data_IF_716482386889
#
_entry.id   IF_716482386889
#
_cell.length_a   1.000
_cell.length_b   1.000
_cell.length_c   1.000
_cell.angle_alpha   90.00
_cell.angle_beta   90.00
_cell.angle_gamma   90.00
#
_symmetry.space_group_name_H-M   'P 1'
#
loop_
_entity.id
_entity.type
_entity.pdbx_description
1 polymer ?
#
# COMPACT_ATOMS: atom_id res chain seq x y z
N UNK A 1 5.15 -17.79 4.58
CA UNK A 1 4.96 -15.66 5.42
C UNK A 1 5.40 -15.19 4.87
N UNK A 2 6.69 -14.90 3.95
CA UNK A 2 7.05 -13.80 3.33
C UNK A 2 6.12 -12.94 2.53
N UNK A 3 5.61 -13.97 1.36
CA UNK A 3 4.34 -13.64 0.69
C UNK A 3 3.33 -12.99 0.91
N UNK A 4 2.37 -13.58 1.86
CA UNK A 4 1.64 -12.99 3.44
C UNK A 4 1.62 -11.46 3.26
N UNK A 5 3.37 -11.82 4.40
CA UNK A 5 3.18 -10.27 4.68
C UNK A 5 3.51 -9.34 3.73
N UNK A 6 4.10 -9.43 2.57
CA UNK A 6 4.20 -8.54 1.39
C UNK A 6 3.05 -8.11 1.07
N UNK A 7 1.72 -9.29 0.87
CA UNK A 7 0.48 -8.81 0.30
C UNK A 7 -0.68 -8.23 1.29
N UNK A 8 -0.17 -7.95 2.89
CA UNK A 8 -1.10 -7.61 3.92
C UNK A 8 -0.34 -5.83 3.98
N UNK A 9 1.16 -6.19 3.62
CA UNK A 9 1.56 -4.74 3.37
C UNK A 9 1.19 -3.78 2.21
N UNK A 10 1.33 -4.41 1.01
CA UNK A 10 0.77 -3.50 -0.13
C UNK A 10 -0.53 -3.72 -0.31
N UNK A 11 -1.72 -4.35 0.17
CA UNK A 11 -3.04 -3.67 -0.24
C UNK A 11 -4.03 -3.19 1.12
N UNK A 12 -3.18 -2.91 2.23
CA UNK A 12 -3.58 -2.29 3.38
C UNK A 12 -4.65 -2.84 4.32
N UNK A 13 -4.69 -4.36 3.17
CA UNK A 13 -6.44 -4.84 4.29
C UNK A 13 -6.24 -5.62 5.70
N UNK A 14 -7.17 -4.98 6.17
CA UNK A 14 -7.01 -5.27 7.76
C UNK A 14 -5.68 -4.79 8.52
N UNK A 15 -5.18 -3.24 8.26
CA UNK A 15 -4.61 -2.72 8.66
C UNK A 15 -4.97 -1.29 9.47
N UNK A 16 -6.09 -0.84 9.01
CA UNK A 16 -7.23 0.01 9.13
C UNK A 16 -6.72 1.66 8.71
N UNK A 17 -5.76 1.98 7.75
CA UNK A 17 -5.43 2.61 7.19
C UNK A 17 -6.87 2.89 5.73
N UNK A 18 -6.82 1.93 5.22
CA UNK A 18 -7.73 1.78 3.90
C UNK A 18 -9.25 2.86 4.39
N UNK A 19 -9.84 2.85 5.11
CA UNK A 19 -10.97 2.81 5.98
C UNK A 19 -11.11 4.76 6.55
N UNK A 20 -10.01 4.86 6.35
CA UNK A 20 -9.79 6.59 6.69
C UNK A 20 -9.55 7.57 4.98
N UNK A 21 -9.44 6.54 4.24
CA UNK A 21 -9.68 7.26 2.54
C UNK A 21 -11.12 6.73 2.60
N UNK A 22 -11.39 6.15 3.18
CA UNK A 22 -12.92 5.99 1.93
C UNK A 22 -14.15 6.66 2.82
N UNK A 23 -13.62 6.57 4.21
CA UNK A 23 -14.13 7.83 5.07
C UNK A 23 -14.41 9.57 4.40
N UNK A 24 -13.19 10.05 3.40
CA UNK A 24 -13.56 10.80 2.82
C UNK A 24 -14.19 10.85 1.44
N UNK A 25 -15.23 9.92 1.52
CA UNK A 25 -15.82 9.63 -0.32
C UNK A 25 -17.29 10.64 0.18
N UNK A 26 -17.69 11.31 -0.38
CA UNK A 26 -18.51 11.58 -0.58
C UNK A 26 -19.72 10.85 -1.07
N UNK A 27 -20.56 9.66 -0.28
CA UNK A 27 -21.49 9.15 -0.16
C UNK A 27 -22.01 9.01 1.03
N UNK A 28 -22.95 8.50 0.57
CA UNK A 28 -24.31 8.33 1.63
C UNK A 28 -24.73 6.64 1.82
N UNK A 29 -23.98 5.91 1.32
CA UNK A 29 -23.81 4.56 0.98
C UNK A 29 -22.69 4.08 1.76
N UNK A 30 -22.69 3.46 2.75
CA UNK A 30 -21.38 2.62 3.67
C UNK A 30 -21.04 1.35 2.49
N UNK A 31 -21.88 0.88 2.26
CA UNK A 31 -22.22 -0.30 1.86
C UNK A 31 -21.58 -0.53 0.55
N UNK A 32 -22.21 0.38 -0.60
CA UNK A 32 -21.60 0.76 -1.77
C UNK A 32 -20.09 0.90 -1.84
N UNK A 33 -19.39 2.20 -0.90
CA UNK A 33 -18.48 2.04 -0.55
C UNK A 33 -16.89 0.93 -0.06
N UNK A 34 -17.63 0.39 1.33
CA UNK A 34 -17.07 -0.74 0.97
C UNK A 34 -17.08 -1.61 0.03
N UNK A 35 -18.13 -2.10 -0.51
CA UNK A 35 -17.82 -2.71 -2.39
C UNK A 35 -16.19 -2.24 -2.86
N UNK A 36 -16.14 -0.73 -3.35
CA UNK A 36 -15.17 -0.46 -3.67
C UNK A 36 -14.12 -0.88 -3.22
N UNK A 37 -13.69 -0.66 -1.72
CA UNK A 37 -12.61 -1.35 -0.91
C UNK A 37 -12.24 -2.34 -0.75
N UNK A 38 -13.46 -3.50 -1.51
CA UNK A 38 -13.56 -5.11 -1.81
C UNK A 38 -12.25 -5.07 -3.29
N UNK A 39 -13.10 -3.96 -4.27
CA UNK A 39 -12.43 -4.22 -5.92
C UNK A 39 -11.40 -3.97 -5.68
N UNK A 40 -10.66 -2.85 -4.68
CA UNK A 40 -8.99 -2.30 -4.60
C UNK A 40 -8.83 -3.44 -4.17
N UNK A 41 -8.33 -4.03 -3.61
CA UNK A 41 -7.89 -5.41 -3.28
C UNK A 41 -7.52 -6.31 -4.10
N UNK A 42 -8.88 -6.82 -4.42
CA UNK A 42 -8.80 -7.95 -5.42
C UNK A 42 -8.23 -7.20 -6.95
N UNK A 43 -8.27 -5.86 -7.33
CA UNK A 43 -7.27 -5.10 -8.67
C UNK A 43 -5.69 -5.57 -8.05
N UNK A 44 -5.53 -5.02 -6.86
CA UNK A 44 -3.91 -5.06 -6.47
C UNK A 44 -3.15 -6.14 -6.17
N UNK A 45 -3.81 -7.20 -5.13
CA UNK A 45 -3.01 -8.45 -5.13
C UNK A 45 -3.54 -9.42 -6.01
N UNK A 46 -4.93 -9.28 -6.78
CA UNK A 46 -4.86 -10.71 -7.62
C UNK A 46 -5.11 -10.37 -8.50
N UNK A 47 -4.91 -9.23 -9.88
CA UNK A 47 -4.79 -8.49 -10.91
C UNK A 47 -3.53 -8.63 -11.38
N UNK A 48 -3.08 -7.47 -10.61
CA UNK A 48 -2.05 -6.69 -10.50
C UNK A 48 -0.71 -7.53 -10.38
N UNK A 49 -0.88 -7.90 -8.62
CA UNK A 49 0.82 -8.98 -8.27
C UNK A 49 0.57 -10.11 -9.40
N UNK A 50 -0.72 -10.84 -9.84
CA UNK A 50 -0.69 -12.43 -10.07
C UNK A 50 0.29 -12.03 -12.08
N UNK A 51 -0.60 -10.71 -12.39
CA UNK A 51 0.03 -10.35 -13.90
C UNK A 51 1.67 -10.13 -13.56
N UNK A 52 2.01 -9.46 -12.58
CA UNK A 52 3.74 -9.31 -12.51
C UNK A 52 4.34 -10.84 -12.55
N UNK A 53 3.85 -11.52 -10.93
CA UNK A 53 4.49 -12.86 -11.14
C UNK A 53 4.64 -13.79 -12.34
N UNK A 54 3.33 -13.60 -13.19
CA UNK A 54 3.15 -14.44 -14.36
C UNK A 54 4.53 -13.93 -15.55
N UNK A 55 4.47 -12.56 -15.46
CA UNK A 55 5.59 -12.10 -16.49
C UNK A 55 6.68 -12.63 -16.12
N UNK A 56 6.84 -12.38 -14.81
CA UNK A 56 8.55 -13.10 -14.59
C UNK A 56 8.94 -14.28 -14.33
N UNK A 57 7.41 -15.49 -14.44
CA UNK A 57 7.72 -16.60 -14.29
C UNK A 57 7.77 -17.06 -16.29
N UNK A 58 7.32 -16.47 -16.69
CA UNK A 58 7.01 -17.05 -18.31
C UNK A 58 8.47 -16.07 -18.58
N UNK A 59 9.29 -14.96 -18.09
CA UNK A 59 10.13 -14.78 -19.23
C UNK A 59 11.76 -15.66 -19.31
N UNK A 60 11.44 -16.80 -18.15
CA UNK A 60 12.43 -17.95 -18.16
C UNK A 60 14.11 -17.47 -17.04
N UNK A 61 13.76 -15.99 -16.66
CA UNK A 61 14.88 -15.30 -16.11
C UNK A 61 15.51 -16.36 -14.98
N UNK A 62 16.66 -16.68 -14.79
CA UNK A 62 17.42 -17.60 -13.42
C UNK A 62 16.78 -16.69 -11.94
N UNK A 63 16.07 -17.22 -11.41
CA UNK A 63 15.99 -16.54 -9.89
C UNK A 63 16.38 -17.33 -8.99
N UNK A 64 17.65 -16.50 -8.58
CA UNK A 64 18.17 -17.00 -7.35
C UNK A 64 17.94 -16.94 -5.87
N UNK A 65 17.50 -17.96 -5.34
CA UNK A 65 16.85 -17.53 -3.96
C UNK A 65 18.08 -17.22 -3.11
N UNK A 66 17.63 -15.83 -2.20
CA UNK A 66 18.71 -15.06 -1.29
C UNK A 66 19.84 -14.00 -2.27
N UNK A 67 19.74 -14.02 -3.69
CA UNK A 67 20.53 -13.03 -4.72
C UNK A 67 20.24 -11.65 -4.01
N UNK A 68 21.01 -10.78 -4.24
CA UNK A 68 21.04 -9.13 -3.83
C UNK A 68 20.02 -8.65 -4.80
N UNK A 69 19.67 -9.18 -5.34
CA UNK A 69 18.71 -8.23 -6.93
C UNK A 69 17.35 -7.88 -6.53
N UNK A 70 17.74 -6.96 -6.76
CA UNK A 70 15.87 -5.83 -5.88
C UNK A 70 15.25 -6.58 -6.76
N UNK A 71 14.15 -6.76 -6.55
CA UNK A 71 12.13 -7.02 -6.75
C UNK A 71 12.40 -6.12 -8.23
N UNK A 72 12.68 -5.04 -8.22
CA UNK A 72 12.68 -4.25 -9.58
C UNK A 72 13.42 -4.32 -10.63
N UNK A 73 14.66 -4.82 -10.19
CA UNK A 73 15.51 -5.30 -11.41
C UNK A 73 15.20 -6.47 -11.79
N UNK A 74 14.74 -7.55 -11.16
CA UNK A 74 14.36 -8.79 -11.85
C UNK A 74 13.04 -8.71 -12.36
N UNK A 75 12.09 -7.09 -12.14
CA UNK A 75 10.78 -7.20 -13.16
C UNK A 75 11.92 -6.25 -14.42
N UNK A 76 12.60 -5.84 -14.15
CA UNK A 76 13.54 -5.03 -15.56
C UNK A 76 14.01 -6.24 -16.61
N UNK A 77 14.78 -7.11 -15.91
CA UNK A 77 14.95 -7.99 -16.58
C UNK A 77 13.83 -8.94 -17.86
N UNK A 78 12.98 -9.18 -16.66
CA UNK A 78 11.80 -10.03 -17.26
C UNK A 78 10.79 -9.18 -18.40
N UNK A 79 10.72 -8.15 -18.39
CA UNK A 79 9.90 -6.77 -19.20
C UNK A 79 11.31 -6.85 -20.33
N UNK A 80 12.30 -6.73 -20.37
CA UNK A 80 13.37 -6.55 -21.32
C UNK A 80 13.89 -8.21 -22.20
N UNK A 81 12.48 -9.51 -21.97
CA UNK A 81 12.59 -10.29 -23.09
C UNK A 81 11.94 -10.21 -24.06
N UNK A 82 10.70 -8.98 -23.89
CA UNK A 82 10.07 -8.96 -24.97
C UNK A 82 10.51 -7.92 -25.50
N UNK A 83 10.41 -6.28 -24.63
CA UNK A 83 10.78 -5.42 -24.86
C UNK A 83 11.91 -4.47 -24.59
N UNK A 84 12.40 -3.50 -25.96
CA UNK A 84 13.74 -2.74 -25.65
C UNK A 84 13.77 -2.40 -24.46
N UNK A 85 15.15 -2.66 -23.67
CA UNK A 85 15.43 -2.58 -22.47
C UNK A 85 15.43 -0.98 -22.06
N UNK A 86 15.87 -0.51 -22.79
CA UNK A 86 15.51 1.26 -23.06
C UNK A 86 13.59 1.59 -22.84
N UNK A 87 13.47 0.98 -23.15
CA UNK A 87 11.91 1.15 -23.47
C UNK A 87 11.14 0.85 -22.27
N UNK A 88 11.31 -0.09 -21.83
CA UNK A 88 11.25 -0.93 -20.51
C UNK A 88 11.75 -0.19 -19.23
N UNK A 89 13.03 0.19 -19.25
CA UNK A 89 13.82 1.37 -18.27
C UNK A 89 13.38 2.04 -18.03
N UNK A 90 12.41 2.82 -19.07
CA UNK A 90 11.83 4.67 -19.53
C UNK A 90 10.54 3.88 -18.26
N UNK A 91 9.79 3.27 -19.11
CA UNK A 91 8.68 2.61 -18.67
C UNK A 91 8.19 2.30 -16.89
N UNK A 92 9.20 1.56 -16.53
CA UNK A 92 9.59 1.25 -14.95
C UNK A 92 9.64 2.38 -14.37
N UNK A 93 10.26 3.15 -14.76
CA UNK A 93 10.88 4.22 -13.71
C UNK A 93 9.92 5.34 -13.94
N UNK A 94 8.70 5.96 -14.71
CA UNK A 94 8.10 6.27 -14.61
C UNK A 94 6.61 5.66 -13.81
N UNK A 95 6.82 4.81 -14.08
CA UNK A 95 5.65 3.59 -13.35
C UNK A 95 6.02 3.87 -11.51
N UNK A 96 7.11 3.62 -11.06
CA UNK A 96 7.49 3.61 -9.67
C UNK A 96 7.28 5.04 -9.63
N UNK A 97 7.93 6.35 -10.30
CA UNK A 97 7.66 7.84 -9.85
C UNK A 97 5.99 7.67 -9.71
N UNK A 98 5.31 7.28 -10.24
CA UNK A 98 4.17 7.65 -10.15
C UNK A 98 3.22 6.65 -9.18
N UNK A 99 3.77 5.78 -8.45
CA UNK A 99 3.34 4.81 -7.30
C UNK A 99 3.67 5.36 -6.04
N UNK A 100 4.90 5.79 -6.71
CA UNK A 100 5.54 6.25 -5.15
C UNK A 100 4.99 7.19 -4.78
N UNK A 101 4.78 8.74 -5.63
CA UNK A 101 3.96 9.67 -5.30
C UNK A 101 2.76 9.39 -5.20
N UNK A 102 1.88 8.79 -5.32
CA UNK A 102 0.52 8.31 -5.04
C UNK A 102 0.87 7.48 -3.12
N UNK A 103 1.09 6.57 -3.46
CA UNK A 103 1.79 6.55 -2.01
C UNK A 103 2.05 7.40 -1.13
N UNK A 104 3.02 8.28 -1.22
CA UNK A 104 3.25 9.68 -0.26
C UNK A 104 2.04 10.31 0.06
N UNK A 105 1.12 10.28 -1.03
CA UNK A 105 -0.16 11.65 -1.05
C UNK A 105 -1.04 10.62 0.10
N UNK A 106 -1.51 9.14 -0.24
CA UNK A 106 -2.21 8.52 0.37
C UNK A 106 -1.35 8.42 2.17
N UNK A 107 -0.25 8.40 2.31
CA UNK A 107 -0.02 8.32 3.30
C UNK A 107 -0.03 9.64 4.19
N UNK A 108 0.20 10.59 3.40
CA UNK A 108 0.12 12.00 3.99
C UNK A 108 -1.42 12.27 4.41
N UNK A 109 -2.45 11.85 3.86
CA UNK A 109 -3.82 11.91 4.07
C UNK A 109 -4.26 11.33 5.38
N UNK A 110 -3.69 9.89 5.47
CA UNK A 110 -4.15 9.21 6.86
C UNK A 110 -3.37 10.05 8.04
N UNK A 111 -2.37 9.95 8.09
CA UNK A 111 -1.53 10.80 8.84
C UNK A 111 -1.84 12.29 9.33
N UNK A 112 -2.56 13.09 8.44
CA UNK A 112 -2.55 14.30 8.40
C UNK A 112 -4.22 13.95 9.14
N UNK A 113 -5.34 13.18 8.90
CA UNK A 113 -6.42 12.83 9.83
C UNK A 113 -6.27 12.51 11.04
N UNK A 114 -5.23 11.41 11.19
CA UNK A 114 -4.93 11.24 12.62
C UNK A 114 -4.65 12.71 13.76
N UNK A 115 -3.73 12.91 13.01
CA UNK A 115 -3.15 14.30 13.59
C UNK A 115 -4.56 15.47 13.85
N UNK A 116 -5.05 15.28 12.82
CA UNK A 116 -6.89 16.17 13.32
C UNK A 116 -7.16 15.89 14.05
N UNK A 117 -7.43 14.36 14.08
CA UNK A 117 -8.00 13.88 15.73
C UNK A 117 -7.67 13.82 16.74
N UNK A 118 -6.53 13.95 16.90
CA UNK A 118 -5.31 13.94 18.04
C UNK A 118 -5.51 15.14 18.77
N UNK A 119 -4.84 16.13 18.00
CA UNK A 119 -4.52 17.05 18.43
C UNK A 119 -5.07 18.74 17.70
N UNK A 120 -6.33 18.22 16.57
CA UNK A 120 -7.35 19.35 16.24
C UNK A 120 -6.92 19.99 14.66
N UNK A 121 -7.42 20.98 14.47
CA UNK A 121 -7.23 20.95 13.25
C UNK A 121 -5.70 21.58 12.89
N UNK A 122 -5.41 22.66 13.79
CA UNK A 122 -3.92 22.95 13.74
C UNK A 122 -3.00 22.40 13.78
N UNK A 123 -3.27 20.98 13.93
CA UNK A 123 -1.81 19.80 13.74
C UNK A 123 -1.74 19.42 12.28
N UNK A 124 -2.51 19.53 11.49
CA UNK A 124 -2.19 19.74 9.92
C UNK A 124 -1.10 19.97 9.55
N UNK A 125 -1.04 21.65 9.80
CA UNK A 125 -0.03 22.37 8.83
C UNK A 125 1.79 21.79 9.67
N UNK A 126 1.97 21.97 10.95
CA UNK A 126 3.04 20.75 11.70
C UNK A 126 3.27 19.34 11.02
N UNK A 127 2.23 18.81 10.91
CA UNK A 127 2.11 17.16 10.73
C UNK A 127 2.67 17.17 9.29
N UNK A 128 2.40 18.02 8.33
CA UNK A 128 2.94 18.00 7.06
C UNK A 128 4.61 18.54 7.13
N UNK A 129 4.71 19.57 7.72
CA UNK A 129 6.07 19.29 7.27
C UNK A 129 6.75 18.65 8.04
N UNK A 130 6.33 18.14 9.55
CA UNK A 130 7.28 17.09 9.89
C UNK A 130 7.24 16.27 8.71
N UNK A 131 6.34 15.33 8.37
CA UNK A 131 6.36 14.15 7.52
C UNK A 131 6.98 14.77 6.17
N UNK A 132 7.10 15.88 5.33
CA UNK A 132 8.11 15.98 4.43
C UNK A 132 9.55 16.07 4.91
N UNK A 133 9.88 15.96 5.96
CA UNK A 133 11.05 16.14 6.36
C UNK A 133 11.71 14.60 6.89
N UNK A 134 10.78 13.85 7.39
CA UNK A 134 10.68 12.48 7.84
C UNK A 134 10.85 11.87 6.17
N UNK A 135 10.22 12.32 5.65
CA UNK A 135 10.18 11.66 3.96
C UNK A 135 11.54 11.36 3.20
N UNK A 136 12.11 12.53 3.52
CA UNK A 136 13.47 12.78 2.89
C UNK A 136 14.58 12.56 3.85
N UNK A 137 14.02 12.92 5.16
CA UNK A 137 15.61 11.68 5.76
C UNK A 137 15.39 10.60 6.23
N UNK A 138 13.77 9.86 5.51
CA UNK A 138 13.86 8.01 5.08
C UNK A 138 14.85 7.73 4.20
N UNK A 139 14.67 8.34 2.89
CA UNK A 139 15.03 8.57 1.55
C UNK A 139 16.80 8.35 1.81
N UNK A 140 17.44 9.13 2.41
CA UNK A 140 18.72 8.97 3.20
C UNK A 140 19.20 7.45 3.97
N UNK A 141 17.97 6.83 4.41
CA UNK A 141 18.14 5.78 5.56
C UNK A 141 18.35 4.49 4.62
N UNK A 142 19.20 3.55 5.15
CA UNK A 142 19.49 2.07 4.60
C UNK A 142 18.22 1.08 4.18
N UNK A 143 17.80 0.98 3.15
CA UNK A 143 17.02 0.32 2.62
C UNK A 143 16.22 -0.59 3.63
N UNK A 144 16.72 -1.35 4.15
CA UNK A 144 16.61 -2.71 5.13
C UNK A 144 16.36 -1.97 6.39
N UNK A 145 16.62 -1.44 7.32
CA UNK A 145 16.08 -0.50 8.34
C UNK A 145 14.61 0.31 8.17
N UNK A 146 14.24 1.10 6.68
CA UNK A 146 13.04 1.19 6.59
C UNK A 146 11.67 0.28 6.78
N UNK A 147 12.51 -0.97 5.66
CA UNK A 147 11.15 -1.72 5.47
C UNK A 147 10.89 -2.67 6.72
N UNK A 148 12.21 -3.14 7.89
CA UNK A 148 11.87 -3.22 9.26
C UNK A 148 10.90 -2.55 9.58
N UNK A 149 10.95 -1.50 10.14
CA UNK A 149 10.28 -0.40 10.80
C UNK A 149 9.02 -0.67 10.13
N UNK A 150 8.95 -0.03 8.62
CA UNK A 150 7.64 0.07 8.53
C UNK A 150 6.79 -1.36 8.70
N UNK A 151 7.31 -2.66 8.32
CA UNK A 151 6.27 -3.45 8.74
C UNK A 151 5.82 -3.76 10.27
N UNK A 152 6.96 -3.17 10.71
CA UNK A 152 6.89 -3.58 11.93
C UNK A 152 5.38 -2.54 12.80
N UNK A 153 5.45 -1.06 12.65
CA UNK A 153 4.64 -0.12 12.77
C UNK A 153 3.16 -1.25 11.77
N UNK A 154 3.65 -0.91 10.43
CA UNK A 154 2.18 -1.84 9.99
C UNK A 154 1.34 -2.80 11.21
N UNK A 155 2.36 -4.11 11.54
CA UNK A 155 1.90 -4.78 12.00
C UNK A 155 1.00 -4.34 13.62
N UNK A 156 1.38 -3.19 14.23
CA UNK A 156 1.09 -2.41 15.03
C UNK A 156 -0.62 -1.79 15.04
N UNK A 157 -0.50 -1.15 13.79
CA UNK A 157 -1.64 -0.37 13.41
C UNK A 157 -2.95 -1.67 12.88
N UNK A 158 -2.19 -3.29 12.83
CA UNK A 158 -3.32 -3.80 12.37
C UNK A 158 -3.94 -4.47 13.97
N UNK A 159 -3.51 -4.56 15.10
CA UNK A 159 -3.86 -5.15 16.21
C UNK A 159 -4.97 -4.49 16.56
N UNK A 160 -5.15 -2.90 16.84
CA UNK A 160 -6.55 -2.25 17.13
C UNK A 160 -7.33 -2.28 16.19
N UNK A 161 -7.13 -2.34 15.14
CA UNK A 161 -8.15 -2.10 13.40
C UNK A 161 -8.80 -3.84 13.76
N UNK A 162 -8.08 -4.73 13.87
CA UNK A 162 -8.64 -6.25 14.20
C UNK A 162 -9.54 -5.99 15.33
N UNK A 163 -9.27 -5.35 16.68
CA UNK A 163 -10.35 -5.42 17.73
C UNK A 163 -11.16 -4.61 17.23
N UNK A 164 -11.03 -3.40 16.59
CA UNK A 164 -12.62 -2.24 16.02
C UNK A 164 -13.19 -3.13 15.12
N UNK A 165 -13.32 -4.28 14.10
CA UNK A 165 -13.65 -4.90 13.54
C UNK A 165 -14.68 -6.28 13.88
N UNK A 166 -13.80 -6.62 15.08
CA UNK A 166 -14.78 -7.65 15.77
C UNK A 166 -15.48 -6.81 16.67
N UNK A 167 -15.59 -5.55 17.20
CA UNK A 167 -16.87 -5.13 17.83
C UNK A 167 -17.60 -4.58 16.72
N UNK A 168 -17.51 -4.28 15.77
CA UNK A 168 -17.88 -3.09 14.39
C UNK A 168 -18.91 -4.31 13.74
N UNK A 169 -18.37 -5.80 13.75
CA UNK A 169 -19.07 -7.02 12.98
C UNK A 169 -20.41 -7.17 12.74
N UNK A 170 -21.33 -6.55 14.18
CA UNK A 170 -22.46 -6.99 13.99
C UNK A 170 -23.02 -5.54 13.41
N UNK A 171 -22.19 -4.57 13.53
CA UNK A 171 -23.03 -3.29 12.89
C UNK A 171 -22.88 -3.54 11.33
N UNK A 172 -21.97 -3.82 10.95
CA UNK A 172 -21.48 -4.27 9.44
C UNK A 172 -22.88 -5.30 8.86
N UNK A 173 -22.88 -6.35 9.54
CA UNK A 173 -24.06 -7.24 9.04
C UNK A 173 -25.67 -6.79 9.05
N UNK A 174 -25.51 -5.95 10.18
CA UNK A 174 -27.31 -5.32 9.90
C UNK A 174 -27.04 -4.72 8.23
N UNK A 175 -26.05 -3.80 8.28
CA UNK A 175 -25.93 -2.46 7.39
C UNK A 175 -25.89 -3.29 5.95
N UNK A 176 -24.87 -4.64 5.76
CA UNK A 176 -25.47 -5.42 4.65
C UNK A 176 -26.76 -6.34 4.66
N UNK A 177 -27.13 -6.60 5.49
CA UNK A 177 -28.26 -7.21 4.76
C UNK A 177 -29.76 -6.25 4.44
N UNK A 178 -29.57 -4.90 4.87
CA UNK A 178 -30.31 -4.31 4.32
C UNK A 178 -29.96 -3.38 3.14
N UNK A 179 -28.87 -4.07 2.02
CA UNK A 179 -28.33 -3.79 1.13
C UNK A 179 -28.91 -4.42 -0.22
#
# INVERSE_FOLDING_TARGET
RIGMARGVYSNEAGVGSAPMAHACANTNDPVKQGMYGIFEVFADTIVMCTMTALVVLASGIPLQAGGEISGTSIALRAFSTVLPERTTGIFLAVSMLLFAYTSLLGWAVYGMQCAKYLFGKRAQVPFCILYTVLTFAGALMKVDFVWTAGETLNYLMAAPNMLALLVLNREVRRETAFA
#
